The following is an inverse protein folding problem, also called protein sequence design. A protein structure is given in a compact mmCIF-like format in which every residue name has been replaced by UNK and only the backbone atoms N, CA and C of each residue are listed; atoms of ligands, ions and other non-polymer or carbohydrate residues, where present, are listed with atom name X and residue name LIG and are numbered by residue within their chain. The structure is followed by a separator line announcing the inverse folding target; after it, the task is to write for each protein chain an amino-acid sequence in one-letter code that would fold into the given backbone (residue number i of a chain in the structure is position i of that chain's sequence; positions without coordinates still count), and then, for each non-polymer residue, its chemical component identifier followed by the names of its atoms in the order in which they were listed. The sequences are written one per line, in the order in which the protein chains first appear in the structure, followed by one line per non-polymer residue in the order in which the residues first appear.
data_IF_597223241311
#
_entry.id   IF_597223241311
#
_cell.length_a   1.000
_cell.length_b   1.000
_cell.length_c   1.000
_cell.angle_alpha   90.00
_cell.angle_beta   90.00
_cell.angle_gamma   90.00
#
_symmetry.space_group_name_H-M   'P 1'
#
loop_
_entity.id
_entity.type
_entity.pdbx_description
1 polymer ?
#
# COMPACT_ATOMS: atom_id res chain seq x y z
N UNK A 1 25.26 38.85 1.45
CA UNK A 1 25.95 37.62 1.55
C UNK A 1 23.60 36.97 1.75
N UNK A 2 23.74 36.38 0.65
CA UNK A 2 22.37 35.64 0.97
C UNK A 2 22.65 34.26 1.12
N UNK A 3 22.09 33.67 1.97
CA UNK A 3 21.95 32.18 2.30
C UNK A 3 20.98 31.49 1.09
N UNK A 4 21.33 30.52 0.77
CA UNK A 4 20.86 29.55 -0.34
C UNK A 4 19.99 28.55 0.68
N UNK A 5 18.75 28.90 0.48
CA UNK A 5 17.52 27.76 1.09
C UNK A 5 18.16 26.67 1.12
N UNK A 6 18.80 25.32 1.62
CA UNK A 6 18.41 23.98 0.66
C UNK A 6 17.25 23.40 0.71
N UNK A 7 16.93 23.30 -0.67
CA UNK A 7 15.64 22.42 -0.91
C UNK A 7 15.58 21.32 -0.12
N UNK A 8 14.46 20.98 0.60
CA UNK A 8 14.19 19.36 0.98
C UNK A 8 13.50 18.23 -0.35
N UNK A 9 14.28 17.20 -0.08
CA UNK A 9 14.34 16.06 -1.24
C UNK A 9 12.82 16.35 -1.11
N UNK A 10 12.07 16.17 -2.73
CA UNK A 10 10.93 15.85 -2.47
C UNK A 10 10.75 14.10 -2.83
N UNK A 11 10.17 14.23 -2.01
CA UNK A 11 9.68 12.70 -1.60
C UNK A 11 9.07 11.99 -2.36
N UNK A 12 9.65 11.45 -3.47
CA UNK A 12 8.90 11.07 -4.78
C UNK A 12 7.54 10.16 -4.11
N UNK A 13 6.22 10.49 -4.13
CA UNK A 13 4.97 9.44 -4.02
C UNK A 13 4.73 8.35 -5.02
N UNK A 14 5.38 7.44 -4.55
CA UNK A 14 5.20 6.04 -5.22
C UNK A 14 3.75 5.96 -4.83
N UNK A 15 3.09 5.86 -5.94
CA UNK A 15 1.53 5.32 -6.35
C UNK A 15 1.50 3.78 -6.75
N UNK A 16 0.59 2.97 -6.65
CA UNK A 16 0.57 1.85 -6.68
C UNK A 16 -1.15 1.20 -6.96
N UNK A 17 -1.12 1.19 -8.79
CA UNK A 17 -2.09 0.73 -9.46
C UNK A 17 -2.80 -0.58 -8.47
N UNK A 18 -4.06 -0.78 -7.46
CA UNK A 18 -4.40 -1.54 -7.05
C UNK A 18 -5.48 -2.01 -8.29
N UNK A 19 -5.04 -3.66 -9.13
CA UNK A 19 -6.02 -4.52 -9.95
C UNK A 19 -7.17 -5.50 -8.94
N UNK A 20 -8.37 -5.58 -9.44
CA UNK A 20 -9.19 -6.44 -8.90
C UNK A 20 -9.23 -7.65 -10.28
N UNK A 21 -10.07 -8.35 -9.40
CA UNK A 21 -10.34 -9.67 -10.79
C UNK A 21 -12.09 -9.99 -10.26
N UNK A 22 -12.48 -9.30 -11.60
CA UNK A 22 -14.01 -9.77 -11.59
C UNK A 22 -14.78 -11.39 -11.21
N UNK A 23 -15.95 -11.57 -11.41
CA UNK A 23 -15.98 -13.34 -11.29
C UNK A 23 -15.88 -13.89 -12.62
N UNK A 24 -15.53 -13.08 -13.41
CA UNK A 24 -15.52 -13.67 -14.83
C UNK A 24 -13.96 -13.69 -15.23
N UNK A 25 -12.79 -13.29 -14.37
CA UNK A 25 -11.62 -13.29 -14.59
C UNK A 25 -11.10 -12.15 -15.21
N UNK A 26 -11.62 -11.18 -15.36
CA UNK A 26 -11.51 -9.73 -16.09
C UNK A 26 -10.40 -8.61 -15.06
N UNK A 27 -9.62 -8.15 -15.66
CA UNK A 27 -8.93 -7.26 -14.60
C UNK A 27 -8.98 -5.88 -15.16
N UNK A 28 -9.72 -5.62 -13.51
CA UNK A 28 -10.39 -4.03 -13.62
C UNK A 28 -9.45 -3.12 -12.56
N UNK A 29 -9.74 -1.71 -12.36
CA UNK A 29 -9.12 -0.87 -11.30
C UNK A 29 -10.16 -0.98 -10.60
N UNK A 30 -9.35 -0.92 -9.29
CA UNK A 30 -10.85 -1.45 -8.05
C UNK A 30 -10.94 0.52 -7.75
N UNK A 31 -12.40 0.67 -6.74
CA UNK A 31 -12.10 1.68 -6.06
C UNK A 31 -11.71 1.27 -5.25
N UNK A 32 -11.24 2.24 -4.24
CA UNK A 32 -10.68 2.20 -2.60
C UNK A 32 -11.51 3.60 -2.49
N UNK A 33 -12.54 3.20 -0.88
CA UNK A 33 -12.97 3.79 0.14
C UNK A 33 -12.10 4.07 1.53
N UNK A 34 -12.21 5.15 2.03
CA UNK A 34 -11.77 5.14 3.16
C UNK A 34 -12.89 5.81 4.60
N UNK A 35 -13.47 5.12 4.97
CA UNK A 35 -14.36 5.63 5.97
C UNK A 35 -15.38 5.07 7.12
N UNK A 36 -15.25 5.42 8.41
CA UNK A 36 -15.28 5.38 9.81
C UNK A 36 -13.76 4.84 10.38
N UNK A 37 -12.92 4.66 9.38
CA UNK A 37 -11.52 4.11 9.81
C UNK A 37 -11.75 2.97 9.16
N UNK A 38 -12.44 2.01 8.24
CA UNK A 38 -12.58 1.65 7.85
C UNK A 38 -11.93 1.81 6.04
N UNK A 39 -11.30 0.81 5.58
CA UNK A 39 -10.55 0.74 3.80
C UNK A 39 -11.36 -0.55 3.49
N UNK A 40 -12.39 -0.69 2.21
CA UNK A 40 -13.05 -1.29 1.63
C UNK A 40 -12.62 -0.74 -0.02
N UNK A 41 -12.41 -1.99 -0.49
CA UNK A 41 -12.03 -2.23 -1.65
C UNK A 41 -13.31 -2.62 -2.86
N UNK A 42 -13.91 -1.98 -3.96
CA UNK A 42 -15.11 -2.53 -4.60
C UNK A 42 -14.52 -2.91 -5.94
N UNK A 43 -14.84 -3.82 -6.53
CA UNK A 43 -14.90 -3.82 -8.08
C UNK A 43 -15.74 -2.81 -8.67
N UNK A 44 -15.22 -3.27 -10.04
CA UNK A 44 -16.40 -2.56 -11.07
C UNK A 44 -17.85 -2.45 -11.26
N UNK A 45 -18.04 -3.88 -10.74
CA UNK A 45 -20.07 -3.66 -10.13
C UNK A 45 -20.51 -3.18 -8.76
N UNK A 46 -19.07 -2.37 -8.07
CA UNK A 46 -19.76 -2.07 -7.00
C UNK A 46 -19.74 -3.28 -5.70
N UNK A 47 -19.75 -4.09 -5.74
CA UNK A 47 -18.90 -5.49 -5.32
C UNK A 47 -18.06 -5.38 -4.38
N UNK A 48 -18.86 -5.55 -3.18
CA UNK A 48 -17.29 -5.65 -2.01
C UNK A 48 -16.16 -6.80 -1.97
N UNK A 49 -14.96 -6.56 -2.50
CA UNK A 49 -14.15 -7.46 -2.32
C UNK A 49 -13.48 -7.59 -1.13
N UNK A 50 -13.05 -6.89 -0.56
CA UNK A 50 -12.29 -6.73 0.71
C UNK A 50 -12.41 -5.37 1.87
N UNK A 51 -12.64 -5.58 2.96
CA UNK A 51 -13.40 -4.69 3.74
C UNK A 51 -12.57 -4.97 5.00
N UNK A 52 -11.33 -3.94 5.31
CA UNK A 52 -10.46 -3.73 7.04
C UNK A 52 -10.91 -2.86 7.46
N UNK A 53 -11.06 -3.41 9.16
CA UNK A 53 -11.26 -2.90 10.02
C UNK A 53 -9.51 -1.84 10.34
N UNK A 54 -9.99 -1.08 11.28
CA UNK A 54 -8.46 -0.16 12.01
C UNK A 54 -8.08 -1.11 12.81
N UNK A 55 -8.44 -2.33 13.45
CA UNK A 55 -7.34 -3.14 14.17
C UNK A 55 -6.60 -4.05 12.53
N UNK A 56 -7.29 -4.79 12.14
CA UNK A 56 -6.90 -5.34 10.65
C UNK A 56 -5.89 -4.77 9.82
N UNK A 57 -6.00 -3.13 9.98
CA UNK A 57 -4.89 -2.40 9.21
C UNK A 57 -3.75 -2.46 10.43
N UNK A 58 -3.99 -2.26 11.51
CA UNK A 58 -2.80 -2.34 12.27
C UNK A 58 -2.13 -3.52 12.18
N UNK A 59 -2.78 -4.24 12.12
CA UNK A 59 -1.93 -6.02 12.44
C UNK A 59 -1.51 -6.05 10.98
N UNK A 60 -2.15 -5.78 9.61
CA UNK A 60 -1.34 -5.66 8.60
C UNK A 60 -0.10 -5.21 8.23
N UNK A 61 0.04 -3.50 8.57
CA UNK A 61 1.40 -3.16 8.93
C UNK A 61 2.03 -3.75 9.86
N UNK A 62 1.68 -3.93 10.82
CA UNK A 62 2.98 -4.43 11.90
C UNK A 62 3.40 -5.56 10.89
N UNK A 63 2.37 -6.58 10.39
CA UNK A 63 3.27 -7.54 9.74
C UNK A 63 4.16 -7.27 8.51
N UNK A 64 3.60 -6.20 8.10
CA UNK A 64 4.46 -5.50 6.41
C UNK A 64 5.82 -5.41 7.05
N UNK A 65 5.69 -4.45 8.01
CA UNK A 65 7.30 -3.71 8.26
C UNK A 65 8.10 -5.04 9.07
N UNK A 66 7.43 -5.88 9.48
CA UNK A 66 8.43 -7.08 9.66
C UNK A 66 8.85 -7.88 8.72
N UNK A 67 8.00 -7.77 7.34
CA UNK A 67 8.31 -8.86 6.39
C UNK A 67 9.62 -7.95 5.68
N UNK A 68 9.32 -6.47 5.63
CA UNK A 68 10.28 -6.04 5.62
C UNK A 68 11.93 -5.50 5.45
N UNK A 69 11.43 -5.60 7.25
CA UNK A 69 13.19 -5.71 7.91
C UNK A 69 13.66 -7.24 7.64
N UNK A 70 12.83 -8.68 7.63
CA UNK A 70 13.62 -9.54 7.15
C UNK A 70 13.95 -9.49 5.54
N UNK A 71 13.31 -8.64 5.01
CA UNK A 71 14.08 -8.85 3.25
C UNK A 71 15.35 -8.03 3.36
N UNK A 72 15.46 -6.98 4.35
CA UNK A 72 16.89 -6.35 4.25
C UNK A 72 17.85 -7.42 5.14
N UNK A 73 17.59 -8.29 5.85
CA UNK A 73 18.68 -9.46 6.19
C UNK A 73 18.57 -10.31 5.19
N UNK A 74 17.69 -10.35 4.32
CA UNK A 74 18.07 -11.69 3.55
C UNK A 74 18.58 -10.74 1.99
N UNK A 75 18.72 -9.44 1.75
CA UNK A 75 19.61 -9.10 0.78
C UNK A 75 21.10 -8.82 1.39
N UNK A 76 21.37 -8.48 2.48
CA UNK A 76 22.45 -8.21 3.52
C UNK A 76 23.41 -9.65 3.55
N UNK A 77 22.63 -10.80 3.54
CA UNK A 77 23.27 -11.57 3.69
C UNK A 77 23.66 -12.49 2.05
N UNK A 78 22.80 -11.92 0.84
CA UNK A 78 22.81 -12.19 -0.57
C UNK A 78 24.27 -11.98 -1.13
N UNK A 79 25.37 -10.93 -0.19
CA UNK A 79 26.12 -10.37 -0.55
C UNK A 79 27.38 -10.98 -0.44
N UNK A 80 27.65 -12.21 0.70
CA UNK A 80 28.79 -12.77 1.26
C UNK A 80 28.79 -14.07 0.13
#
# INVERSE_FOLDING_TARGET
MTTAKVAEPIAVKREWLVRCEDTVSELGVCAISTRGGMITFTDVDEDTLLSLSYEQIREFREALDAAVAQAYVDMADSEE
#
